data_IF_493886227585
#
_entry.id   IF_493886227585
#
_cell.length_a   1.000
_cell.length_b   1.000
_cell.length_c   1.000
_cell.angle_alpha   90.00
_cell.angle_beta   90.00
_cell.angle_gamma   90.00
#
_symmetry.space_group_name_H-M   'P 1'
#
loop_
_entity.id
_entity.type
_entity.pdbx_description
1 polymer ?
#
# COMPACT_ATOMS: atom_id res chain seq x y z
N UNK A 1 -115.03 137.97 -74.29
CA UNK A 1 -114.34 138.45 -75.62
C UNK A 1 -115.47 138.03 -76.77
N UNK A 2 -115.92 139.65 -77.23
CA UNK A 2 -117.46 139.64 -78.08
C UNK A 2 -117.13 138.30 -79.03
N UNK A 3 -118.13 137.75 -79.75
CA UNK A 3 -117.42 136.79 -80.97
C UNK A 3 -117.55 138.20 -82.42
N UNK A 4 -116.23 138.24 -82.54
CA UNK A 4 -116.12 138.69 -83.81
C UNK A 4 -116.64 137.63 -84.77
N UNK A 5 -117.80 138.45 -85.60
CA UNK A 5 -118.73 137.59 -86.74
C UNK A 5 -117.98 137.33 -87.73
N UNK A 6 -116.91 136.09 -87.69
CA UNK A 6 -116.26 135.59 -88.94
C UNK A 6 -116.93 135.22 -89.79
N UNK A 7 -117.11 136.09 -90.92
CA UNK A 7 -117.47 135.46 -92.53
C UNK A 7 -117.59 133.87 -92.54
N UNK A 8 -118.35 133.30 -92.75
CA UNK A 8 -118.58 131.49 -92.53
C UNK A 8 -117.72 131.01 -93.66
N UNK A 9 -117.81 131.41 -94.57
CA UNK A 9 -116.91 131.35 -95.94
C UNK A 9 -115.39 131.17 -95.60
N UNK A 10 -115.18 132.22 -95.11
CA UNK A 10 -113.79 132.21 -94.57
C UNK A 10 -112.99 131.25 -93.39
N UNK A 11 -114.50 131.38 -92.26
CA UNK A 11 -114.31 130.17 -91.46
C UNK A 11 -113.70 128.67 -91.56
N UNK A 12 -114.79 128.71 -92.77
CA UNK A 12 -114.74 127.10 -93.71
C UNK A 12 -113.42 126.80 -94.46
N UNK A 13 -112.86 127.84 -95.39
CA UNK A 13 -111.56 127.99 -95.37
C UNK A 13 -110.21 127.80 -94.95
N UNK A 14 -110.22 128.37 -93.85
CA UNK A 14 -109.58 128.21 -92.59
C UNK A 14 -109.60 127.02 -92.11
N UNK A 15 -110.61 126.54 -91.50
CA UNK A 15 -110.63 125.27 -91.11
C UNK A 15 -109.85 123.96 -91.97
N UNK A 16 -110.37 123.93 -93.71
CA UNK A 16 -110.16 123.47 -94.47
C UNK A 16 -108.78 123.27 -94.37
N UNK A 17 -108.24 124.67 -94.65
CA UNK A 17 -106.50 124.57 -94.79
C UNK A 17 -105.60 124.20 -93.17
N UNK A 18 -106.83 124.02 -92.01
CA UNK A 18 -105.94 123.35 -91.00
C UNK A 18 -105.97 122.20 -90.82
N UNK A 19 -107.42 121.49 -91.34
CA UNK A 19 -107.17 119.56 -91.60
C UNK A 19 -106.31 119.06 -92.49
N UNK A 20 -106.32 120.05 -93.79
CA UNK A 20 -105.35 119.57 -94.57
C UNK A 20 -103.94 119.90 -94.17
N UNK A 21 -103.91 120.98 -93.72
CA UNK A 21 -102.28 120.66 -92.41
C UNK A 21 -101.71 119.52 -92.12
N UNK A 22 -102.68 119.37 -91.47
CA UNK A 22 -103.06 118.68 -90.35
C UNK A 22 -102.83 117.37 -90.51
N UNK A 23 -103.52 116.86 -91.58
CA UNK A 23 -103.08 115.64 -92.36
C UNK A 23 -101.98 115.76 -92.83
N UNK A 24 -101.67 116.57 -93.27
CA UNK A 24 -100.05 116.39 -93.82
C UNK A 24 -99.15 116.29 -93.06
N UNK A 25 -99.26 116.73 -91.79
CA UNK A 25 -98.17 116.38 -90.86
C UNK A 25 -98.50 114.88 -90.06
N UNK A 26 -99.44 114.46 -90.81
CA UNK A 26 -99.80 112.76 -89.96
C UNK A 26 -100.30 112.69 -88.96
N UNK A 27 -101.39 113.61 -88.55
CA UNK A 27 -102.40 113.74 -87.48
C UNK A 27 -101.73 113.76 -86.09
N UNK A 28 -100.38 113.82 -86.32
CA UNK A 28 -99.36 113.74 -84.72
C UNK A 28 -99.56 114.83 -83.52
N UNK A 29 -99.55 114.73 -82.53
CA UNK A 29 -99.76 115.69 -81.57
C UNK A 29 -98.45 117.15 -82.28
N UNK A 30 -98.34 117.34 -83.33
CA UNK A 30 -97.70 118.51 -83.33
C UNK A 30 -98.84 119.44 -84.44
N UNK A 31 -99.46 120.62 -83.98
CA UNK A 31 -100.01 121.21 -84.75
C UNK A 31 -99.62 121.94 -85.86
N UNK A 32 -100.06 122.50 -87.00
CA UNK A 32 -99.78 122.87 -88.33
C UNK A 32 -99.23 124.46 -87.82
N UNK A 33 -98.78 125.64 -88.32
CA UNK A 33 -98.26 126.44 -87.72
C UNK A 33 -99.73 128.13 -88.25
N UNK A 34 -99.98 128.73 -87.19
CA UNK A 34 -100.70 129.81 -87.91
C UNK A 34 -100.26 130.84 -89.25
N UNK A 35 -98.74 130.32 -89.55
CA UNK A 35 -98.26 131.48 -90.34
C UNK A 35 -98.74 130.55 -91.30
N UNK A 36 -98.77 128.99 -91.75
CA UNK A 36 -99.09 128.02 -92.47
C UNK A 36 -100.70 128.58 -92.98
N UNK A 37 -101.14 127.85 -91.80
CA UNK A 37 -102.61 128.29 -92.27
C UNK A 37 -103.34 129.53 -92.69
N UNK A 38 -102.49 130.61 -92.47
CA UNK A 38 -102.78 131.78 -92.99
C UNK A 38 -102.45 131.98 -94.80
N UNK A 39 -101.08 131.53 -94.52
CA UNK A 39 -100.57 131.60 -96.09
C UNK A 39 -101.41 130.22 -97.00
N UNK A 40 -101.43 129.48 -96.38
CA UNK A 40 -102.86 128.37 -97.27
C UNK A 40 -104.36 128.96 -97.76
N UNK A 41 -104.83 129.08 -96.10
CA UNK A 41 -106.24 130.05 -96.30
C UNK A 41 -106.33 131.29 -96.92
N UNK A 42 -105.24 132.10 -97.03
CA UNK A 42 -105.59 133.28 -97.44
C UNK A 42 -105.75 134.80 -96.81
N UNK A 43 -106.26 134.19 -95.76
CA UNK A 43 -106.84 134.94 -94.58
C UNK A 43 -106.38 136.22 -94.05
N UNK A 44 -106.98 137.44 -92.97
CA UNK A 44 -106.17 137.91 -92.34
C UNK A 44 -105.70 137.35 -90.82
N UNK A 45 -104.87 137.66 -90.34
CA UNK A 45 -104.44 137.13 -89.01
C UNK A 45 -105.21 137.11 -87.91
N UNK A 46 -105.83 138.15 -87.84
CA UNK A 46 -106.75 138.13 -86.30
C UNK A 46 -107.57 136.66 -86.40
N UNK A 47 -108.49 136.95 -88.14
CA UNK A 47 -109.49 135.95 -88.28
C UNK A 47 -108.84 134.78 -87.97
N UNK A 48 -107.66 134.26 -88.82
CA UNK A 48 -107.01 133.20 -88.92
C UNK A 48 -106.18 132.55 -87.22
N UNK A 49 -106.25 133.29 -86.54
CA UNK A 49 -105.64 133.35 -84.93
C UNK A 49 -107.06 132.68 -84.02
N UNK A 50 -108.12 133.57 -84.17
CA UNK A 50 -109.17 132.89 -83.82
C UNK A 50 -109.91 131.85 -83.88
N UNK A 51 -110.20 131.29 -85.41
CA UNK A 51 -110.71 129.99 -85.66
C UNK A 51 -109.71 128.86 -85.58
N UNK A 52 -108.13 129.08 -85.51
CA UNK A 52 -107.30 128.46 -84.73
C UNK A 52 -107.07 128.10 -83.72
N UNK A 53 -107.37 128.85 -82.92
CA UNK A 53 -107.73 128.39 -81.61
C UNK A 53 -108.79 127.56 -80.38
N UNK A 54 -109.83 128.50 -81.68
CA UNK A 54 -111.36 127.38 -81.53
C UNK A 54 -111.28 125.82 -82.19
N UNK A 55 -111.02 125.79 -83.02
CA UNK A 55 -110.07 124.35 -83.48
C UNK A 55 -109.33 123.54 -82.67
N UNK A 56 -108.00 124.28 -82.00
CA UNK A 56 -107.21 123.38 -81.05
C UNK A 56 -107.74 123.06 -80.22
N UNK A 57 -108.48 124.03 -79.55
CA UNK A 57 -109.65 123.49 -78.43
C UNK A 57 -110.49 122.65 -78.69
N UNK A 58 -111.07 122.27 -79.81
CA UNK A 58 -112.12 121.06 -80.17
C UNK A 58 -110.91 119.82 -79.79
N UNK A 59 -109.95 120.17 -80.42
CA UNK A 59 -109.30 118.51 -80.60
C UNK A 59 -108.24 118.31 -79.43
N UNK A 60 -108.27 119.47 -78.16
CA UNK A 60 -107.99 118.98 -77.59
C UNK A 60 -108.74 118.77 -76.37
N UNK A 61 -109.99 118.73 -76.01
CA UNK A 61 -110.97 118.42 -75.48
C UNK A 61 -111.49 117.16 -75.03
N UNK A 62 -110.60 116.85 -74.03
CA UNK A 62 -110.46 115.54 -73.73
C UNK A 62 -111.77 114.97 -73.66
N UNK A 63 -112.22 113.37 -73.93
CA UNK A 63 -113.59 113.29 -73.55
C UNK A 63 -114.00 113.11 -72.24
N UNK A 64 -115.21 113.26 -71.54
CA UNK A 64 -115.53 113.00 -70.62
C UNK A 64 -115.48 111.35 -69.83
N UNK A 65 -114.87 110.87 -68.90
CA UNK A 65 -115.14 109.75 -68.58
C UNK A 65 -116.68 109.41 -68.38
N UNK A 66 -116.69 108.55 -68.85
CA UNK A 66 -118.21 107.85 -68.61
C UNK A 66 -118.45 106.82 -67.79
N UNK A 67 -118.58 106.71 -66.25
CA UNK A 67 -118.26 105.71 -65.81
C UNK A 67 -119.79 104.88 -65.89
N UNK A 68 -119.61 103.97 -67.00
CA UNK A 68 -120.38 103.05 -67.46
C UNK A 68 -120.17 101.98 -65.72
N UNK A 69 -121.26 101.99 -64.71
CA UNK A 69 -121.65 100.65 -63.76
C UNK A 69 -121.32 99.26 -64.62
N UNK A 70 -120.72 98.97 -63.82
CA UNK A 70 -120.79 97.34 -64.23
C UNK A 70 -122.25 96.54 -63.96
N UNK A 71 -122.66 96.15 -64.72
CA UNK A 71 -124.00 95.25 -64.54
C UNK A 71 -123.72 94.30 -63.29
N UNK A 72 -124.90 94.25 -62.26
CA UNK A 72 -124.53 93.70 -61.68
C UNK A 72 -124.32 92.09 -61.73
N UNK A 73 -125.31 91.74 -62.86
CA UNK A 73 -124.78 89.83 -63.02
C UNK A 73 -123.16 89.31 -63.27
N UNK A 74 -122.76 90.48 -63.89
CA UNK A 74 -120.94 90.21 -63.91
C UNK A 74 -120.24 90.52 -63.47
N UNK A 75 -120.75 91.26 -62.39
CA UNK A 75 -120.00 91.39 -60.73
C UNK A 75 -120.09 90.30 -60.12
N UNK A 76 -121.05 89.76 -60.06
CA UNK A 76 -121.42 88.76 -59.25
C UNK A 76 -120.88 87.25 -60.05
N UNK A 77 -120.80 87.43 -61.16
CA UNK A 77 -120.57 86.12 -62.05
C UNK A 77 -118.73 86.02 -61.63
N UNK A 78 -117.90 87.09 -61.74
CA UNK A 78 -116.96 87.62 -61.39
C UNK A 78 -116.40 87.21 -60.02
N UNK A 79 -117.05 87.67 -59.00
CA UNK A 79 -117.08 87.35 -57.62
C UNK A 79 -116.96 85.99 -57.43
N UNK A 80 -117.86 85.14 -57.90
CA UNK A 80 -118.19 83.42 -58.04
C UNK A 80 -117.00 82.99 -58.38
N UNK A 81 -116.57 83.35 -59.37
CA UNK A 81 -115.35 82.70 -60.15
C UNK A 81 -114.16 83.01 -59.66
N UNK A 82 -113.37 84.55 -58.88
CA UNK A 82 -112.36 84.26 -58.36
C UNK A 82 -112.86 84.10 -57.15
N UNK A 83 -113.58 83.30 -56.48
CA UNK A 83 -114.39 82.48 -55.18
C UNK A 83 -113.95 81.15 -55.60
N UNK A 84 -114.22 80.59 -56.89
CA UNK A 84 -113.77 79.33 -57.35
C UNK A 84 -112.42 78.74 -57.34
N UNK A 85 -111.85 79.86 -58.01
CA UNK A 85 -110.42 79.70 -58.48
C UNK A 85 -109.41 80.23 -56.96
N UNK A 86 -109.99 80.88 -55.77
CA UNK A 86 -109.08 80.67 -54.97
C UNK A 86 -109.52 79.93 -54.01
N UNK A 87 -110.72 79.21 -54.11
CA UNK A 87 -110.98 78.13 -53.45
C UNK A 87 -110.25 76.48 -53.54
N UNK A 88 -110.16 76.52 -55.17
CA UNK A 88 -109.30 75.56 -55.68
C UNK A 88 -107.93 75.57 -55.61
N UNK A 89 -107.10 76.88 -55.54
CA UNK A 89 -106.12 77.33 -55.36
C UNK A 89 -105.30 77.02 -53.61
N UNK A 90 -106.47 77.03 -53.13
CA UNK A 90 -106.26 77.26 -51.36
C UNK A 90 -106.13 75.12 -51.21
N UNK A 91 -107.27 74.28 -51.75
CA UNK A 91 -106.72 73.01 -51.89
C UNK A 91 -105.98 72.24 -52.16
N UNK A 92 -105.39 72.96 -53.39
CA UNK A 92 -104.31 72.72 -53.86
C UNK A 92 -103.10 73.21 -52.53
N UNK A 93 -102.52 73.70 -52.36
CA UNK A 93 -101.71 74.30 -51.28
C UNK A 93 -101.60 73.61 -49.92
N UNK A 94 -103.09 73.17 -49.44
CA UNK A 94 -103.55 72.68 -48.42
C UNK A 94 -103.01 71.02 -48.62
N UNK A 95 -103.31 70.71 -49.83
CA UNK A 95 -103.07 69.52 -50.15
C UNK A 95 -101.83 69.18 -50.10
N UNK A 96 -100.43 69.90 -51.23
CA UNK A 96 -99.51 69.85 -51.16
C UNK A 96 -98.81 70.20 -49.66
N UNK A 97 -99.02 70.74 -48.92
CA UNK A 97 -98.34 70.77 -47.20
C UNK A 97 -98.67 69.78 -46.70
N UNK A 98 -99.75 69.29 -46.58
CA UNK A 98 -99.68 67.68 -46.16
C UNK A 98 -99.16 66.80 -46.71
N UNK A 99 -99.01 66.95 -47.77
CA UNK A 99 -97.59 65.83 -48.84
C UNK A 99 -96.54 65.88 -48.13
N UNK A 100 -95.93 67.04 -48.23
CA UNK A 100 -94.68 67.72 -47.72
C UNK A 100 -94.78 67.11 -46.71
N UNK A 101 -95.43 67.41 -45.09
CA UNK A 101 -95.43 67.19 -43.81
C UNK A 101 -95.79 65.79 -44.27
N UNK A 102 -96.41 64.66 -44.45
CA UNK A 102 -95.97 63.54 -44.55
C UNK A 102 -94.75 63.08 -45.07
N UNK A 103 -94.19 63.37 -45.71
CA UNK A 103 -93.04 63.06 -46.64
C UNK A 103 -91.53 63.07 -45.59
N UNK A 104 -91.83 64.89 -45.06
CA UNK A 104 -90.98 65.18 -44.39
C UNK A 104 -91.06 63.85 -42.45
N UNK A 105 -92.41 64.06 -41.99
CA UNK A 105 -92.24 62.47 -41.21
C UNK A 105 -91.75 61.54 -41.29
N UNK A 106 -92.17 60.78 -42.93
CA UNK A 106 -91.85 59.77 -42.69
C UNK A 106 -89.99 59.47 -42.69
N UNK A 107 -89.45 60.66 -43.55
CA UNK A 107 -88.25 60.49 -43.72
C UNK A 107 -87.45 60.86 -42.07
N UNK A 108 -88.61 61.41 -41.52
CA UNK A 108 -87.70 61.83 -40.05
C UNK A 108 -87.68 60.52 -39.26
N UNK A 109 -89.16 59.83 -39.21
CA UNK A 109 -88.62 58.29 -38.67
C UNK A 109 -87.70 57.02 -39.23
N UNK A 110 -87.54 57.20 -40.81
CA UNK A 110 -86.70 56.44 -41.42
C UNK A 110 -85.38 56.85 -40.60
N UNK A 111 -84.92 58.29 -40.70
CA UNK A 111 -83.65 58.76 -39.93
C UNK A 111 -83.67 58.26 -38.82
N UNK A 112 -84.48 58.56 -38.03
CA UNK A 112 -84.44 57.99 -36.39
C UNK A 112 -83.95 56.42 -36.24
N UNK A 113 -84.71 55.73 -37.46
CA UNK A 113 -84.71 53.97 -37.57
C UNK A 113 -82.98 53.81 -37.96
N UNK A 114 -82.56 54.84 -38.66
CA UNK A 114 -81.03 54.66 -39.37
C UNK A 114 -80.20 54.85 -38.16
N UNK A 115 -80.55 56.13 -37.21
CA UNK A 115 -79.92 55.98 -36.43
C UNK A 115 -79.73 55.28 -35.07
N UNK A 116 -80.76 54.81 -34.77
CA UNK A 116 -80.88 53.47 -33.34
C UNK A 116 -80.10 52.51 -34.19
N UNK A 117 -80.56 52.02 -35.03
CA UNK A 117 -79.62 50.79 -36.09
C UNK A 117 -78.58 51.05 -35.69
N UNK A 118 -77.89 52.09 -36.15
CA UNK A 118 -76.51 52.18 -36.35
C UNK A 118 -76.12 52.46 -34.91
N UNK A 119 -76.72 53.14 -33.92
CA UNK A 119 -76.24 53.22 -32.20
C UNK A 119 -75.92 51.58 -31.85
N UNK A 120 -77.63 50.94 -32.03
CA UNK A 120 -76.94 49.57 -31.52
C UNK A 120 -76.40 48.71 -32.55
N UNK A 121 -75.92 48.46 -33.93
CA UNK A 121 -74.68 47.75 -33.87
C UNK A 121 -73.31 48.66 -33.35
N UNK A 122 -73.33 49.86 -33.43
CA UNK A 122 -71.88 50.23 -32.50
C UNK A 122 -71.85 49.93 -31.11
N UNK A 123 -72.68 50.20 -29.85
CA UNK A 123 -72.92 49.29 -28.67
C UNK A 123 -72.53 47.67 -28.98
N UNK A 124 -72.74 46.98 -29.72
CA UNK A 124 -72.89 45.66 -29.77
C UNK A 124 -71.66 45.18 -30.49
N UNK A 125 -70.50 46.08 -31.33
CA UNK A 125 -69.45 46.15 -31.99
C UNK A 125 -68.20 46.16 -30.78
N UNK A 126 -68.83 47.00 -29.90
CA UNK A 126 -67.87 47.41 -28.79
C UNK A 126 -68.25 46.25 -27.62
N UNK A 127 -69.20 45.69 -27.70
CA UNK A 127 -69.25 44.69 -26.41
C UNK A 127 -68.67 43.69 -26.97
N UNK A 128 -68.97 42.97 -28.10
CA UNK A 128 -68.14 42.05 -29.05
C UNK A 128 -66.74 42.33 -28.75
N UNK A 129 -65.99 44.06 -29.13
CA UNK A 129 -64.59 43.76 -28.89
C UNK A 129 -64.13 43.47 -27.98
N UNK A 130 -64.68 44.00 -26.64
CA UNK A 130 -64.56 44.05 -25.39
C UNK A 130 -64.69 42.46 -24.78
N UNK A 131 -65.28 41.64 -25.49
CA UNK A 131 -65.15 40.27 -24.91
C UNK A 131 -63.97 39.72 -25.49
N UNK A 132 -63.65 39.85 -26.12
CA UNK A 132 -62.76 39.19 -27.62
C UNK A 132 -61.38 39.83 -27.20
N UNK A 133 -61.24 40.60 -26.33
CA UNK A 133 -59.76 41.24 -25.33
C UNK A 133 -59.95 40.96 -24.08
N UNK A 134 -60.92 40.23 -23.02
CA UNK A 134 -61.27 39.78 -21.82
C UNK A 134 -60.82 38.15 -22.75
N UNK A 135 -61.07 37.53 -23.21
CA UNK A 135 -60.94 36.08 -23.93
C UNK A 135 -59.58 36.25 -24.43
N UNK A 136 -59.07 36.97 -25.00
CA UNK A 136 -57.19 37.25 -25.11
C UNK A 136 -56.59 37.39 -24.34
N UNK A 137 -56.69 37.80 -22.90
CA UNK A 137 -56.10 38.60 -21.94
C UNK A 137 -56.14 37.04 -21.03
N UNK A 138 -57.02 36.49 -20.86
CA UNK A 138 -57.45 34.81 -20.32
C UNK A 138 -56.27 33.93 -20.74
N UNK A 139 -56.28 33.81 -22.28
CA UNK A 139 -55.23 33.00 -23.13
C UNK A 139 -53.87 33.32 -23.08
N UNK A 140 -53.37 34.86 -23.21
CA UNK A 140 -52.27 35.27 -23.07
C UNK A 140 -51.86 34.93 -21.26
N UNK A 141 -52.68 34.99 -20.54
CA UNK A 141 -52.09 34.49 -18.69
C UNK A 141 -51.83 33.15 -18.86
N UNK A 142 -52.75 32.11 -19.48
CA UNK A 142 -52.50 30.88 -19.23
C UNK A 142 -51.59 30.41 -20.37
N UNK A 143 -51.34 31.05 -21.52
CA UNK A 143 -49.55 30.59 -22.26
C UNK A 143 -48.35 31.27 -21.03
N UNK A 144 -48.53 32.23 -20.35
CA UNK A 144 -47.42 32.93 -19.66
C UNK A 144 -47.76 31.33 -18.94
N UNK A 145 -48.48 31.17 -17.87
CA UNK A 145 -47.93 30.01 -17.29
C UNK A 145 -47.99 28.84 -17.51
N UNK A 146 -48.06 28.32 -18.79
CA UNK A 146 -47.31 26.87 -19.38
C UNK A 146 -46.24 27.12 -20.02
N UNK A 147 -45.41 28.63 -19.84
CA UNK A 147 -44.16 28.82 -20.50
C UNK A 147 -43.13 28.65 -18.90
N UNK A 148 -43.67 29.62 -17.90
CA UNK A 148 -43.11 29.11 -16.56
C UNK A 148 -43.25 27.55 -16.28
N UNK A 149 -44.30 27.10 -16.24
CA UNK A 149 -44.22 25.73 -16.31
C UNK A 149 -43.21 24.95 -17.07
N UNK A 150 -43.55 24.77 -18.17
CA UNK A 150 -42.00 24.58 -19.17
C UNK A 150 -40.42 24.74 -19.09
N UNK A 151 -40.68 26.17 -18.53
CA UNK A 151 -39.21 26.25 -17.80
C UNK A 151 -38.68 25.87 -16.58
N UNK A 152 -39.66 25.47 -15.55
CA UNK A 152 -39.15 24.83 -14.28
C UNK A 152 -39.25 23.06 -14.47
N UNK A 153 -40.15 22.59 -15.79
CA UNK A 153 -39.48 21.40 -15.95
C UNK A 153 -38.30 21.34 -16.73
N UNK A 154 -37.87 21.90 -17.72
CA UNK A 154 -36.73 22.00 -18.16
C UNK A 154 -35.43 21.91 -16.87
N UNK A 155 -36.09 23.05 -15.87
CA UNK A 155 -34.39 22.74 -14.82
C UNK A 155 -34.39 21.65 -14.12
N UNK A 156 -35.82 21.37 -14.18
CA UNK A 156 -35.67 19.58 -13.30
C UNK A 156 -35.20 18.47 -13.65
N UNK A 157 -35.62 18.92 -15.37
CA UNK A 157 -34.49 18.06 -16.24
C UNK A 157 -32.99 18.10 -16.44
N UNK A 158 -32.67 19.56 -16.28
CA UNK A 158 -31.14 19.38 -16.64
C UNK A 158 -30.22 19.01 -14.74
N UNK A 159 -31.15 19.68 -13.49
CA UNK A 159 -30.48 19.28 -12.55
C UNK A 159 -30.95 17.10 -12.55
N UNK A 160 -32.05 16.49 -12.79
CA UNK A 160 -32.00 15.13 -12.98
C UNK A 160 -30.51 13.87 -13.40
N UNK A 161 -30.57 15.09 -14.78
CA UNK A 161 -29.40 14.61 -15.64
C UNK A 161 -28.28 15.23 -15.18
N UNK A 162 -28.11 15.83 -14.61
CA UNK A 162 -26.47 16.13 -13.95
C UNK A 162 -26.56 15.01 -12.72
N UNK A 163 -27.55 15.22 -12.30
CA UNK A 163 -27.57 13.90 -10.36
C UNK A 163 -27.09 12.98 -11.24
N UNK A 164 -27.40 12.39 -12.61
CA UNK A 164 -27.67 11.18 -13.35
C UNK A 164 -26.08 10.61 -13.20
N UNK A 165 -25.48 12.10 -13.88
CA UNK A 165 -24.07 11.82 -14.77
C UNK A 165 -23.21 11.85 -13.30
N UNK A 166 -23.32 12.31 -12.27
CA UNK A 166 -22.50 12.25 -10.61
C UNK A 166 -22.57 11.03 -9.59
N UNK A 167 -23.86 10.09 -10.26
CA UNK A 167 -23.94 9.27 -10.01
C UNK A 167 -23.41 8.10 -10.73
N UNK A 168 -23.41 8.03 -12.00
CA UNK A 168 -22.84 7.40 -13.01
C UNK A 168 -21.18 7.45 -12.80
N UNK A 169 -21.06 8.29 -12.21
CA UNK A 169 -19.08 8.72 -12.06
C UNK A 169 -18.69 7.99 -10.39
N UNK A 170 -19.73 8.24 -9.77
CA UNK A 170 -19.59 7.87 -8.40
C UNK A 170 -19.60 5.99 -8.31
N UNK A 171 -20.46 5.60 -8.75
CA UNK A 171 -20.89 4.20 -9.38
C UNK A 171 -19.12 3.48 -10.20
N UNK A 172 -18.61 3.90 -11.39
CA UNK A 172 -17.72 3.51 -11.85
C UNK A 172 -16.61 3.72 -11.28
N UNK A 173 -16.65 4.75 -9.92
CA UNK A 173 -15.71 5.11 -9.43
C UNK A 173 -15.22 3.50 -8.19
N UNK A 174 -16.55 3.29 -7.63
CA UNK A 174 -16.44 2.47 -7.02
C UNK A 174 -16.58 1.01 -7.45
N UNK A 175 -17.40 0.71 -8.95
CA UNK A 175 -16.39 -0.49 -9.26
C UNK A 175 -14.86 -0.48 -9.47
N UNK A 176 -14.10 0.47 -9.95
CA UNK A 176 -13.11 0.46 -9.97
C UNK A 176 -11.87 -0.14 -8.58
N UNK A 177 -12.78 0.98 -7.84
CA UNK A 177 -12.07 0.66 -6.12
C UNK A 177 -12.51 -0.93 -5.50
N UNK A 178 -13.46 -1.50 -5.81
CA UNK A 178 -13.92 -2.77 -5.99
C UNK A 178 -13.32 -3.90 -6.18
N UNK A 179 -12.95 -3.10 -7.65
CA UNK A 179 -11.74 -4.41 -8.58
C UNK A 179 -10.13 -4.47 -8.09
N UNK A 180 -9.46 -2.52 -7.49
CA UNK A 180 -8.60 -2.71 -7.44
C UNK A 180 -8.82 -3.79 -5.58
N UNK A 181 -9.68 -3.76 -5.05
CA UNK A 181 -9.32 -4.07 -3.38
C UNK A 181 -9.58 -6.18 -4.38
N UNK A 182 -10.17 -6.63 -5.00
CA UNK A 182 -10.19 -7.90 -5.33
C UNK A 182 -8.27 -8.15 -5.91
N UNK A 183 -8.29 -7.32 -6.32
CA UNK A 183 -6.67 -7.86 -6.94
C UNK A 183 -5.80 -7.82 -5.64
N UNK A 184 -5.60 -6.77 -5.12
CA UNK A 184 -4.92 -6.43 -3.69
C UNK A 184 -5.48 -8.08 -2.47
N UNK A 185 -6.64 -8.00 -2.57
CA UNK A 185 -6.83 -9.34 -1.95
C UNK A 185 -6.31 -10.61 -2.45
N UNK A 186 -6.22 -10.41 -4.02
CA UNK A 186 -5.61 -11.79 -4.55
C UNK A 186 -3.87 -11.95 -4.45
N UNK A 187 -3.04 -10.99 -4.40
CA UNK A 187 -2.08 -10.75 -4.07
C UNK A 187 -1.78 -11.18 -3.12
N UNK A 188 -2.31 -10.54 -1.75
CA UNK A 188 -2.28 -11.17 -0.32
C UNK A 188 -2.24 -12.38 -0.30
N UNK A 189 -3.32 -12.90 -0.78
CA UNK A 189 -3.76 -14.36 -0.94
C UNK A 189 -2.38 -15.56 -1.67
N UNK A 190 -1.74 -14.87 -2.92
CA UNK A 190 -0.75 -15.27 -3.07
C UNK A 190 0.29 -15.43 -2.37
N UNK A 191 0.90 -14.24 -2.01
CA UNK A 191 1.68 -13.94 -0.76
C UNK A 191 1.58 -14.47 0.56
N UNK A 192 0.24 -14.82 1.45
CA UNK A 192 0.19 -15.53 2.11
C UNK A 192 0.17 -17.71 1.74
N UNK A 193 0.37 -17.56 0.65
CA UNK A 193 0.27 -19.13 0.25
C UNK A 193 2.12 -19.47 -0.22
N UNK A 194 2.37 -18.79 -0.58
CA UNK A 194 4.17 -18.59 -0.75
C UNK A 194 4.76 -18.63 0.27
N UNK A 195 4.56 -18.00 1.69
CA UNK A 195 4.66 -17.66 3.12
C UNK A 195 4.26 -18.84 3.50
N UNK A 196 3.18 -19.60 3.53
CA UNK A 196 2.90 -21.04 4.17
C UNK A 196 4.08 -22.34 3.21
N UNK A 197 4.08 -22.04 1.98
CA UNK A 197 4.74 -23.29 1.09
C UNK A 197 6.41 -22.85 1.44
N UNK A 198 7.09 -21.91 1.79
CA UNK A 198 8.45 -21.36 2.37
C UNK A 198 8.40 -22.24 3.47
N UNK A 199 7.41 -21.37 4.89
CA UNK A 199 7.56 -21.88 6.17
C UNK A 199 7.20 -23.30 6.26
N UNK A 200 6.49 -24.29 5.24
CA UNK A 200 6.69 -26.07 4.95
C UNK A 200 8.26 -26.33 4.70
N UNK A 201 8.77 -25.90 3.72
CA UNK A 201 10.23 -26.18 2.92
C UNK A 201 11.18 -25.80 3.93
N UNK A 202 11.11 -24.77 4.98
CA UNK A 202 12.03 -24.62 6.09
C UNK A 202 11.69 -25.64 7.16
N UNK A 203 10.74 -25.70 7.47
CA UNK A 203 10.92 -26.84 8.42
C UNK A 203 10.99 -28.12 8.28
N UNK A 204 10.53 -28.56 7.43
CA UNK A 204 11.38 -30.16 6.25
C UNK A 204 12.73 -29.99 6.29
N UNK A 205 13.42 -28.86 5.76
CA UNK A 205 15.07 -28.35 6.09
C UNK A 205 15.31 -28.54 7.75
N UNK A 206 14.90 -27.92 8.12
CA UNK A 206 15.09 -27.94 9.77
C UNK A 206 15.20 -29.89 10.13
N UNK A 207 14.32 -30.07 9.82
CA UNK A 207 14.07 -31.51 10.46
C UNK A 207 15.12 -32.54 10.01
N UNK A 208 15.13 -32.39 8.56
CA UNK A 208 16.54 -33.28 8.02
C UNK A 208 17.71 -32.58 7.93
N UNK A 209 18.00 -31.38 8.51
CA UNK A 209 18.92 -31.07 9.14
C UNK A 209 19.43 -31.88 10.95
N UNK A 210 18.51 -31.47 11.66
CA UNK A 210 18.15 -32.34 12.84
C UNK A 210 18.20 -33.96 13.09
N UNK A 211 17.84 -34.64 11.75
CA UNK A 211 17.97 -35.87 11.71
C UNK A 211 19.69 -35.82 11.22
N UNK A 212 20.25 -35.38 10.11
CA UNK A 212 21.69 -35.61 10.10
C UNK A 212 22.45 -35.61 11.20
N UNK A 213 21.95 -33.98 12.20
CA UNK A 213 23.26 -33.90 13.29
C UNK A 213 22.88 -35.37 14.50
N UNK A 214 21.64 -35.70 14.45
CA UNK A 214 21.29 -37.00 15.28
C UNK A 214 22.18 -38.14 14.73
N UNK A 215 22.18 -38.00 13.35
CA UNK A 215 22.57 -39.03 12.74
C UNK A 215 23.97 -39.57 12.88
N UNK A 216 25.06 -38.10 12.58
CA UNK A 216 26.03 -37.88 12.86
C UNK A 216 26.66 -38.03 14.79
N UNK A 217 25.92 -37.52 15.48
CA UNK A 217 25.92 -36.95 16.79
C UNK A 217 26.27 -39.18 16.89
N UNK A 218 25.47 -39.92 16.83
CA UNK A 218 24.94 -41.07 16.90
C UNK A 218 26.40 -41.93 16.32
N UNK A 219 26.66 -41.98 15.24
CA UNK A 219 28.29 -42.60 14.75
C UNK A 219 29.57 -41.67 15.54
N UNK A 220 29.54 -40.26 15.83
CA UNK A 220 30.49 -40.42 17.20
C UNK A 220 30.54 -40.85 18.22
N UNK A 221 29.02 -41.20 18.98
CA UNK A 221 29.22 -42.37 20.20
C UNK A 221 29.77 -43.12 19.70
N UNK A 222 29.39 -43.87 18.86
CA UNK A 222 29.72 -45.24 18.16
C UNK A 222 31.26 -45.43 18.55
N UNK A 223 32.00 -44.33 17.95
CA UNK A 223 33.65 -44.35 17.47
C UNK A 223 33.86 -43.84 18.81
N UNK A 224 33.33 -42.88 19.66
CA UNK A 224 33.66 -42.70 20.85
C UNK A 224 33.89 -44.24 21.84
N UNK A 225 32.77 -44.63 21.72
CA UNK A 225 32.31 -45.74 22.34
C UNK A 225 33.55 -47.23 22.12
N UNK A 226 33.87 -47.15 20.27
CA UNK A 226 35.15 -48.34 20.07
C UNK A 226 36.33 -47.83 20.70
N UNK A 227 36.27 -46.42 20.79
CA UNK A 227 38.00 -46.13 20.41
C UNK A 227 37.63 -46.49 22.70
N UNK A 228 36.63 -46.09 23.54
CA UNK A 228 36.94 -46.19 25.02
C UNK A 228 37.10 -48.03 24.97
N UNK A 229 36.28 -48.78 24.03
CA UNK A 229 37.03 -50.12 24.54
C UNK A 229 38.10 -50.69 24.34
N UNK A 230 38.79 -49.64 22.87
CA UNK A 230 40.45 -50.48 22.81
C UNK A 230 41.29 -49.86 23.80
N UNK A 231 40.82 -48.56 23.95
CA UNK A 231 41.72 -48.04 25.20
C UNK A 231 41.54 -48.71 26.65
N UNK A 232 40.12 -49.07 26.92
CA UNK A 232 39.78 -50.58 28.11
C UNK A 232 41.04 -51.11 27.73
N UNK A 233 40.52 -52.50 26.57
CA UNK A 233 41.80 -53.56 26.18
C UNK A 233 43.24 -53.38 26.12
N UNK A 234 43.13 -52.02 25.86
CA UNK A 234 44.89 -51.50 26.25
C UNK A 234 45.23 -51.70 27.55
N UNK A 235 44.75 -51.01 27.90
CA UNK A 235 44.41 -50.77 29.49
C UNK A 235 44.67 -52.13 30.16
N UNK A 236 43.83 -53.18 29.92
CA UNK A 236 43.42 -54.53 30.52
C UNK A 236 45.63 -55.17 30.12
N UNK A 237 45.63 -55.38 28.88
CA UNK A 237 46.37 -55.66 28.45
C UNK A 237 47.82 -55.18 28.76
N UNK A 238 47.93 -53.49 29.16
CA UNK A 238 49.24 -52.97 29.80
C UNK A 238 49.22 -53.33 31.68
N UNK A 239 47.77 -53.67 32.31
CA UNK A 239 47.57 -54.53 33.63
C UNK A 239 48.29 -55.55 33.69
N UNK A 240 48.12 -56.83 32.48
CA UNK A 240 48.29 -57.81 32.21
C UNK A 240 50.11 -58.20 32.75
N UNK A 241 50.13 -57.21 31.23
CA UNK A 241 51.94 -57.08 31.25
C UNK A 241 52.40 -56.37 32.77
N UNK A 242 51.89 -55.56 33.17
CA UNK A 242 52.64 -55.01 34.26
C UNK A 242 52.24 -56.05 35.61
N UNK A 243 51.66 -57.27 35.84
CA UNK A 243 51.22 -57.84 36.76
C UNK A 243 52.44 -59.35 36.45
N UNK A 244 52.53 -59.28 34.99
CA UNK A 244 53.27 -60.30 34.60
C UNK A 244 54.72 -59.67 35.04
N UNK A 245 55.00 -58.87 34.88
CA UNK A 245 56.46 -57.77 35.15
C UNK A 245 56.92 -58.15 36.67
N UNK A 246 55.86 -57.93 37.40
CA UNK A 246 55.59 -57.76 39.18
C UNK A 246 55.70 -59.00 39.40
N UNK A 247 54.98 -60.18 38.91
CA UNK A 247 55.55 -61.31 39.10
C UNK A 247 56.64 -62.39 38.63
N UNK A 248 57.48 -61.54 37.56
CA UNK A 248 58.71 -61.97 36.86
C UNK A 248 59.90 -61.07 37.70
N UNK A 249 59.52 -60.00 38.47
CA UNK A 249 60.32 -59.54 39.19
C UNK A 249 60.70 -59.61 40.70
N UNK A 250 59.21 -60.33 41.14
CA UNK A 250 59.51 -61.24 42.37
C UNK A 250 59.73 -62.33 42.08
N UNK A 251 59.83 -62.96 40.96
CA UNK A 251 60.57 -64.59 40.95
C UNK A 251 62.11 -63.98 40.36
N UNK A 252 63.25 -62.93 40.06
CA UNK A 252 64.01 -62.64 39.81
C UNK A 252 64.67 -62.70 41.16
N UNK A 253 63.60 -61.52 42.12
CA UNK A 253 63.99 -61.42 43.29
C UNK A 253 64.52 -62.64 44.62
N UNK A 254 63.21 -63.21 44.54
CA UNK A 254 63.56 -64.98 45.04
C UNK A 254 64.77 -65.35 44.40
N UNK A 255 65.03 -65.75 43.44
CA UNK A 255 66.25 -65.82 42.69
C UNK A 255 67.40 -65.55 43.48
N UNK A 256 67.88 -64.18 42.95
CA UNK A 256 69.07 -63.04 43.63
C UNK A 256 68.59 -63.25 45.02
N UNK A 257 68.01 -63.65 45.89
CA UNK A 257 67.91 -63.92 47.12
C UNK A 257 68.45 -65.47 47.67
N UNK A 258 68.04 -66.82 46.45
CA UNK A 258 68.66 -67.73 46.62
C UNK A 258 69.89 -67.90 45.92
N UNK A 259 70.21 -67.17 45.54
CA UNK A 259 71.97 -67.00 44.94
C UNK A 259 72.52 -66.15 45.85
N UNK A 260 72.17 -64.94 46.70
CA UNK A 260 72.54 -64.66 48.01
C UNK A 260 72.95 -65.63 49.11
N UNK A 261 71.64 -66.38 49.46
CA UNK A 261 71.99 -67.54 50.52
C UNK A 261 72.81 -68.51 49.82
N UNK A 262 72.96 -68.90 48.77
CA UNK A 262 73.55 -69.83 48.36
C UNK A 262 75.40 -69.35 48.62
N UNK A 263 75.56 -67.63 48.40
CA UNK A 263 76.57 -67.36 48.28
C UNK A 263 77.13 -67.28 50.11
N UNK A 264 76.26 -66.93 50.92
CA UNK A 264 76.60 -67.18 51.92
C UNK A 264 76.91 -68.20 52.66
N UNK A 265 76.45 -69.19 52.27
CA UNK A 265 76.47 -70.64 52.42
C UNK A 265 78.26 -71.29 51.95
N UNK A 266 78.13 -70.93 50.92
CA UNK A 266 80.01 -70.72 50.36
C UNK A 266 80.57 -70.04 51.05
N UNK A 267 80.45 -68.96 51.41
CA UNK A 267 81.41 -68.16 52.34
C UNK A 267 81.55 -68.59 53.83
N UNK A 268 80.25 -69.36 54.14
CA UNK A 268 81.02 -70.42 55.58
C UNK A 268 80.98 -71.88 55.16
N UNK A 269 81.23 -72.20 54.43
CA UNK A 269 82.27 -73.31 53.81
C UNK A 269 84.04 -72.44 53.63
N UNK A 270 83.78 -71.69 53.22
CA UNK A 270 84.86 -71.32 53.09
C UNK A 270 86.08 -70.40 54.55
N UNK A 271 84.72 -70.38 55.11
CA UNK A 271 85.04 -70.13 56.78
C UNK A 271 85.69 -71.16 57.29
N UNK A 272 84.77 -72.11 57.18
CA UNK A 272 84.93 -73.65 57.79
C UNK A 272 86.61 -74.24 57.01
N UNK A 273 86.33 -74.07 55.80
CA UNK A 273 87.94 -75.02 55.60
C UNK A 273 89.05 -74.27 56.09
N UNK A 274 89.10 -72.39 56.48
CA UNK A 274 90.12 -71.75 56.73
C UNK A 274 90.36 -72.30 58.37
N UNK A 275 89.67 -72.12 58.94
CA UNK A 275 89.61 -72.74 60.60
C UNK A 275 89.74 -74.35 60.26
N UNK A 276 89.69 -74.85 59.48
CA UNK A 276 90.59 -76.34 59.65
C UNK A 276 91.62 -76.05 58.93
N UNK A 277 92.02 -75.49 57.79
CA UNK A 277 93.30 -75.41 57.79
C UNK A 277 94.29 -74.76 58.78
N UNK A 278 94.04 -74.05 59.33
CA UNK A 278 94.55 -73.18 60.93
C UNK A 278 95.15 -74.50 61.27
N UNK A 279 93.88 -74.70 62.16
CA UNK A 279 94.29 -76.25 63.19
C UNK A 279 95.04 -77.58 62.66
N UNK A 280 95.20 -77.30 61.38
CA UNK A 280 96.08 -78.23 60.75
C UNK A 280 97.39 -77.86 60.75
N UNK A 281 97.75 -76.73 60.99
CA UNK A 281 98.80 -75.89 60.48
C UNK A 281 99.46 -76.14 62.19
N UNK A 282 98.90 -75.52 63.42
CA UNK A 282 99.16 -75.82 64.88
C UNK A 282 99.67 -77.01 64.76
N UNK A 283 98.77 -78.01 64.62
CA UNK A 283 99.06 -79.41 64.42
C UNK A 283 100.44 -80.08 63.63
N UNK A 284 101.07 -79.17 63.07
CA UNK A 284 102.50 -79.39 62.38
C UNK A 284 103.57 -79.01 62.99
N UNK A 285 103.13 -77.40 63.87
CA UNK A 285 104.20 -76.80 64.18
C UNK A 285 104.53 -78.08 65.60
N UNK A 286 103.31 -77.94 66.27
CA UNK A 286 103.34 -79.31 67.80
C UNK A 286 104.35 -80.56 67.56
N UNK A 287 104.31 -81.60 66.40
CA UNK A 287 105.01 -82.06 65.78
C UNK A 287 106.60 -82.01 65.44
N UNK A 288 106.48 -80.72 64.91
CA UNK A 288 108.04 -80.64 64.73
C UNK A 288 109.00 -79.70 65.78
N UNK A 289 108.35 -79.26 67.13
CA UNK A 289 108.77 -79.29 68.30
C UNK A 289 109.19 -80.43 69.01
N UNK A 290 108.21 -81.72 69.09
CA UNK A 290 108.40 -82.83 69.62
C UNK A 290 109.56 -83.75 68.78
N UNK A 291 109.68 -83.41 67.56
CA UNK A 291 110.37 -84.26 66.53
C UNK A 291 112.48 -82.81 67.30
N UNK A 292 112.12 -81.94 67.45
CA UNK A 292 113.45 -81.55 68.04
C UNK A 292 113.74 -81.93 69.75
N UNK A 293 112.28 -82.17 70.17
CA UNK A 293 113.05 -82.73 71.32
C UNK A 293 113.72 -84.20 71.97
N UNK A 294 113.37 -84.98 70.80
CA UNK A 294 113.80 -86.35 70.75
C UNK A 294 115.13 -86.50 70.27
N UNK A 295 115.40 -85.47 69.46
CA UNK A 295 117.01 -85.11 69.04
C UNK A 295 117.85 -84.64 69.67
N UNK A 296 117.27 -84.08 70.60
CA UNK A 296 118.33 -83.78 71.80
C UNK A 296 118.21 -84.48 72.96
N UNK A 297 117.73 -85.53 73.16
CA UNK A 297 117.78 -86.60 74.40
C UNK A 297 118.61 -87.94 73.46
N UNK A 298 118.73 -88.06 71.94
CA UNK A 298 119.46 -88.92 71.39
C UNK A 298 120.84 -88.46 71.36
N UNK A 299 121.20 -87.18 71.11
CA UNK A 299 122.82 -86.91 71.54
C UNK A 299 123.03 -86.97 72.60
N UNK A 300 122.37 -86.96 73.76
CA UNK A 300 122.89 -86.59 75.20
C UNK A 300 123.16 -88.39 75.34
N UNK A 301 122.33 -89.56 75.16
CA UNK A 301 122.38 -90.65 75.62
C UNK A 301 123.72 -91.31 74.59
N UNK A 302 124.33 -90.88 73.30
CA UNK A 302 125.45 -91.24 72.67
C UNK A 302 126.73 -90.53 73.49
N UNK A 303 126.62 -89.57 74.09
CA UNK A 303 128.01 -88.88 75.11
C UNK A 303 127.93 -89.84 76.42
N UNK A 304 126.98 -90.59 76.35
CA UNK A 304 127.05 -91.30 77.87
C UNK A 304 127.41 -92.80 77.37
N UNK A 305 127.49 -93.11 76.30
CA UNK A 305 128.12 -94.55 75.87
C UNK A 305 129.39 -94.71 75.53
N UNK A 306 129.72 -93.45 75.05
CA UNK A 306 131.49 -93.30 74.76
C UNK A 306 131.83 -93.28 76.10
N UNK A 307 131.44 -92.55 77.25
CA UNK A 307 132.55 -92.69 78.24
C UNK A 307 132.45 -93.97 78.92
N UNK A 308 131.20 -94.23 78.95
CA UNK A 308 131.66 -95.46 79.45
C UNK A 308 132.24 -97.19 78.74
N UNK A 309 132.55 -96.53 77.45
CA UNK A 309 133.64 -97.69 76.56
C UNK A 309 134.54 -97.54 76.70
N UNK A 310 134.97 -96.15 77.58
CA UNK A 310 136.59 -95.65 77.44
C UNK A 310 136.68 -96.45 78.92
N UNK A 311 135.80 -96.20 79.75
CA UNK A 311 136.44 -96.96 81.22
C UNK A 311 136.36 -98.60 81.41
N UNK A 312 135.80 -99.04 80.32
CA UNK A 312 135.76 -100.74 80.36
C UNK A 312 137.21 -101.11 79.53
N UNK A 313 138.04 -100.34 78.97
CA UNK A 313 139.49 -100.73 78.52
C UNK A 313 140.05 -100.29 79.38
N UNK A 314 140.01 -99.11 80.21
CA UNK A 314 141.29 -99.02 81.40
C UNK A 314 141.20 -100.11 82.55
N UNK A 315 139.77 -100.69 82.61
CA UNK A 315 139.79 -102.07 83.51
C UNK A 315 139.66 -102.79 83.18
N UNK A 316 140.06 -103.31 81.90
CA UNK A 316 141.00 -104.50 81.22
C UNK A 316 142.08 -104.40 81.66
N UNK A 317 142.89 -103.33 81.48
CA UNK A 317 144.51 -103.27 81.58
C UNK A 317 144.90 -103.27 83.34
N UNK A 318 144.42 -103.08 83.69
CA UNK A 318 144.62 -103.56 85.08
C UNK A 318 144.38 -105.01 85.73
N UNK A 319 143.00 -105.31 84.83
CA UNK A 319 143.29 -107.27 85.41
C UNK A 319 144.77 -107.86 84.85
N UNK A 320 144.80 -107.56 83.74
CA UNK A 320 145.98 -108.27 82.84
C UNK A 320 147.31 -107.94 83.92
N UNK A 321 147.84 -106.99 84.17
CA UNK A 321 148.54 -106.80 85.60
C UNK A 321 148.57 -107.60 86.74
N UNK A 322 147.38 -107.87 87.13
CA UNK A 322 147.11 -108.72 88.01
C UNK A 322 147.15 -109.75 87.91
N UNK A 323 147.30 -110.15 86.75
CA UNK A 323 147.26 -111.78 86.77
C UNK A 323 148.48 -112.34 85.96
N UNK A 324 149.62 -111.22 85.99
CA UNK A 324 150.77 -111.13 85.63
C UNK A 324 151.66 -111.72 86.90
N UNK A 325 151.15 -111.00 87.70
CA UNK A 325 151.77 -111.20 89.46
C UNK A 325 151.63 -112.44 90.42
N UNK A 326 150.26 -113.15 89.84
CA UNK A 326 149.51 -114.13 90.63
C UNK A 326 150.43 -115.47 90.03
N UNK A 327 151.29 -115.48 88.56
CA UNK A 327 151.83 -116.13 88.14
C UNK A 327 153.22 -116.72 88.38
N UNK A 328 153.82 -115.66 89.20
CA UNK A 328 155.10 -115.66 89.33
C UNK A 328 155.29 -116.45 90.85
N UNK A 329 154.05 -115.68 91.61
CA UNK A 329 153.94 -116.32 93.17
C UNK A 329 153.90 -117.88 92.92
N UNK A 330 152.43 -118.10 92.44
CA UNK A 330 152.55 -119.34 91.88
C UNK A 330 153.69 -120.45 91.75
N UNK A 331 154.50 -119.70 91.23
CA UNK A 331 155.86 -120.61 90.70
C UNK A 331 156.33 -121.25 91.52
N UNK A 332 156.62 -120.07 92.65
CA UNK A 332 157.47 -120.12 94.15
C UNK A 332 157.21 -121.21 94.77
N UNK A 333 155.69 -121.18 95.16
CA UNK A 333 154.53 -122.48 96.10
C UNK A 333 154.72 -123.87 95.69
N UNK A 334 154.99 -124.06 94.26
CA UNK A 334 154.86 -125.55 94.26
C UNK A 334 156.32 -126.28 94.29
N UNK A 335 157.13 -125.70 94.16
CA UNK A 335 158.56 -126.59 94.14
C UNK A 335 158.79 -126.61 95.72
N UNK A 336 158.35 -125.72 96.77
CA UNK A 336 158.09 -125.67 98.16
C UNK A 336 157.57 -127.16 98.90
N UNK A 337 156.44 -127.19 97.96
CA UNK A 337 155.56 -128.16 98.19
C UNK A 337 156.10 -129.75 97.83
N UNK A 338 156.80 -129.94 96.47
CA UNK A 338 157.27 -131.13 95.98
C UNK A 338 158.50 -131.67 97.33
N UNK A 339 158.91 -130.91 97.98
CA UNK A 339 160.31 -131.24 99.07
C UNK A 339 159.54 -131.62 100.14
N UNK A 340 158.08 -130.86 100.34
CA UNK A 340 157.67 -131.86 101.35
C UNK A 340 157.06 -133.40 101.84
N UNK A 341 156.82 -133.52 100.19
CA UNK A 341 155.56 -135.30 99.66
C UNK A 341 156.70 -136.07 100.19
N UNK A 342 157.96 -136.20 100.22
CA UNK A 342 158.66 -137.28 99.86
C UNK A 342 159.75 -137.42 101.27
N UNK A 343 159.69 -136.68 102.16
CA UNK A 343 159.90 -136.73 103.70
C UNK A 343 158.96 -137.52 104.41
N UNK A 344 157.85 -137.95 103.57
CA UNK A 344 157.12 -138.55 104.59
C UNK A 344 156.48 -140.00 103.91
N UNK A 345 157.56 -140.86 102.99
CA UNK A 345 157.46 -142.23 103.02
C UNK A 345 158.59 -143.04 103.69
N UNK A 346 159.27 -142.07 103.88
CA UNK A 346 160.95 -143.06 104.92
C UNK A 346 160.48 -143.61 105.91
N UNK A 347 159.38 -143.66 106.78
CA UNK A 347 159.20 -144.00 107.87
C UNK A 347 158.19 -144.64 108.61
N UNK A 348 158.26 -146.20 108.67
CA UNK A 348 158.41 -147.42 109.74
C UNK A 348 156.96 -148.15 109.51
N UNK A 349 157.54 -149.49 109.68
CA UNK A 349 156.93 -150.91 109.25
C UNK A 349 156.80 -151.65 110.95
N UNK A 350 156.12 -152.60 110.62
CA UNK A 350 155.47 -153.87 111.28
C UNK A 350 154.96 -153.85 112.51
N UNK A 351 154.26 -154.97 113.25
CA UNK A 351 153.70 -156.45 112.58
C UNK A 351 152.32 -156.75 113.62
N UNK A 352 151.60 -157.47 113.29
CA UNK A 352 152.31 -158.48 112.72
C UNK A 352 150.19 -159.90 113.04
N UNK A 353 150.12 -160.63 111.91
CA UNK A 353 150.13 -162.06 111.34
C UNK A 353 149.64 -163.02 112.67
N UNK A 354 148.92 -164.26 112.39
CA UNK A 354 149.38 -165.28 111.60
C UNK A 354 148.53 -166.07 110.56
N UNK A 355 148.76 -166.93 110.03
CA UNK A 355 148.39 -168.07 109.53
C UNK A 355 146.90 -168.24 108.82
N UNK A 356 146.38 -169.25 108.05
CA UNK A 356 146.90 -170.51 107.06
C UNK A 356 146.08 -171.08 105.91
N UNK A 357 146.68 -171.11 104.65
CA UNK A 357 146.68 -172.27 103.89
C UNK A 357 146.01 -172.50 103.14
N UNK A 358 146.47 -173.28 102.05
CA UNK A 358 146.11 -173.94 100.95
C UNK A 358 145.22 -173.16 99.53
N UNK A 359 145.21 -173.20 98.52
CA UNK A 359 145.62 -174.80 97.63
C UNK A 359 145.84 -174.06 96.45
N UNK A 360 147.26 -174.25 95.79
CA UNK A 360 147.67 -175.06 94.71
C UNK A 360 147.39 -173.44 93.46
#
# INVERSE_FOLDING_TARGET
>A
MEPINVNPEVRARIVSAIEELYDQLGRSDQFPTQAEVRAKAKADMNICSIVYREWKRQQTARPVLVTVEVPEPVNQAHLEAVGIVWAAAQEQANAHLRDAEAKWELERSDNETMRRELAEAYEGAVAAADEAREALAVVQREKEQLAQQNQSLLQQLTEARENLVQQSTRAEENERRANDLKEELGLAHIETSNVRQELSQARVAHASEMEQQKSAAASQLELLSENLATAKARLDSANEQSEQRQTALSDAQAKLAQALAQAEAAAGELQRVRGALETKQQQAEDLQHQVATVSAQLAELQRSHASLKDEATQSRHHAEESSREAAKVSGVLQEVQRQNADLMERLTTGKGKPTKKGDE
#
